data_IF_579483551997
#
_entry.id   IF_579483551997
#
_cell.length_a   1.000
_cell.length_b   1.000
_cell.length_c   1.000
_cell.angle_alpha   90.00
_cell.angle_beta   90.00
_cell.angle_gamma   90.00
#
_symmetry.space_group_name_H-M   'P 1'
#
loop_
_entity.id
_entity.type
_entity.pdbx_description
1 polymer ?
#
# COMPACT_ATOMS: atom_id res chain seq x y z
N UNK A 1 -80.68 -42.03 29.95
CA UNK A 1 -79.56 -42.50 29.31
C UNK A 1 -77.91 -42.27 28.85
N UNK A 2 -77.39 -42.09 29.73
CA UNK A 2 -76.18 -42.94 30.13
C UNK A 2 -75.17 -42.54 28.86
N UNK A 3 -74.71 -42.01 28.91
CA UNK A 3 -72.64 -41.94 29.19
C UNK A 3 -71.73 -42.81 28.58
N UNK A 4 -71.24 -42.31 28.09
CA UNK A 4 -69.33 -42.63 27.41
C UNK A 4 -68.87 -41.17 27.97
N UNK A 5 -67.86 -41.49 29.00
CA UNK A 5 -66.33 -40.98 29.22
C UNK A 5 -65.54 -42.26 28.97
N UNK A 6 -64.40 -42.06 28.83
CA UNK A 6 -63.22 -42.54 29.08
C UNK A 6 -61.95 -41.77 28.23
N UNK A 7 -61.54 -40.84 28.24
CA UNK A 7 -60.29 -40.51 28.88
C UNK A 7 -58.72 -41.05 28.29
N UNK A 8 -57.51 -39.82 27.91
CA UNK A 8 -56.22 -40.32 28.34
C UNK A 8 -55.58 -39.33 27.62
N UNK A 9 -55.13 -38.29 28.31
CA UNK A 9 -53.43 -37.69 28.52
C UNK A 9 -52.25 -37.88 27.76
N UNK A 10 -51.81 -36.85 27.27
CA UNK A 10 -50.96 -36.33 27.20
C UNK A 10 -50.65 -34.62 26.67
N UNK A 11 -49.88 -34.19 27.68
CA UNK A 11 -49.07 -32.87 27.37
C UNK A 11 -48.95 -31.83 28.58
N UNK A 12 -48.25 -32.06 29.76
CA UNK A 12 -47.19 -31.39 29.89
C UNK A 12 -46.82 -30.05 29.37
N UNK A 13 -46.43 -29.42 30.77
CA UNK A 13 -45.55 -28.20 31.10
C UNK A 13 -45.04 -27.07 30.40
N UNK A 14 -44.76 -25.75 30.82
CA UNK A 14 -44.01 -24.91 30.61
C UNK A 14 -44.42 -23.72 30.71
N UNK A 15 -45.03 -22.94 31.57
CA UNK A 15 -43.62 -21.81 32.12
C UNK A 15 -43.95 -20.44 31.79
N UNK A 16 -44.61 -19.43 32.29
CA UNK A 16 -44.48 -18.19 32.45
C UNK A 16 -43.03 -17.27 32.04
N UNK A 17 -42.81 -16.78 30.95
CA UNK A 17 -41.42 -16.05 31.31
C UNK A 17 -42.15 -14.22 31.29
N UNK A 18 -41.18 -13.79 32.12
CA UNK A 18 -41.42 -12.64 32.37
C UNK A 18 -40.66 -11.19 31.51
N UNK A 19 -41.65 -10.35 30.92
CA UNK A 19 -41.31 -9.37 30.34
C UNK A 19 -40.26 -8.39 30.28
N UNK A 20 -38.99 -8.67 29.50
CA UNK A 20 -37.73 -7.36 29.63
C UNK A 20 -38.42 -5.94 29.46
N UNK A 21 -37.85 -4.82 30.44
CA UNK A 21 -37.85 -3.54 30.28
C UNK A 21 -36.86 -3.67 29.35
N UNK A 22 -37.47 -2.78 28.18
CA UNK A 22 -36.51 -2.09 27.22
C UNK A 22 -36.03 -1.03 28.13
N UNK A 23 -34.55 -0.70 28.10
CA UNK A 23 -34.50 0.89 28.44
C UNK A 23 -33.68 1.40 27.07
N UNK A 24 -34.47 2.49 26.95
CA UNK A 24 -34.48 4.07 26.17
C UNK A 24 -33.24 3.93 25.90
N UNK A 25 -32.10 3.80 25.71
CA UNK A 25 -30.91 4.36 26.07
C UNK A 25 -30.73 5.47 24.33
N UNK A 26 -30.55 7.21 24.14
CA UNK A 26 -30.79 7.77 23.38
C UNK A 26 -29.90 7.79 22.88
N UNK A 27 -29.74 7.21 21.12
CA UNK A 27 -28.70 7.13 20.24
C UNK A 27 -27.61 8.03 20.62
N UNK A 28 -26.16 7.52 20.16
CA UNK A 28 -25.12 8.21 20.38
C UNK A 28 -25.20 9.95 19.63
N UNK A 29 -24.60 10.78 20.22
CA UNK A 29 -24.62 11.95 19.03
C UNK A 29 -23.57 11.92 17.95
N UNK A 30 -24.71 12.15 16.92
CA UNK A 30 -23.90 12.43 15.16
C UNK A 30 -22.50 12.56 15.70
N UNK A 31 -21.25 12.16 14.60
CA UNK A 31 -20.47 12.42 15.09
C UNK A 31 -19.82 13.98 14.19
N UNK A 32 -19.27 14.73 14.99
CA UNK A 32 -19.19 16.18 14.37
C UNK A 32 -18.95 16.20 12.72
N UNK A 33 -19.32 17.27 11.92
CA UNK A 33 -18.98 17.09 10.70
C UNK A 33 -17.67 17.14 10.13
N UNK A 34 -17.54 16.58 9.01
CA UNK A 34 -15.49 17.01 8.85
C UNK A 34 -15.57 18.37 8.66
N UNK A 35 -14.10 18.90 9.09
CA UNK A 35 -13.34 19.95 8.97
C UNK A 35 -13.67 20.89 7.35
N UNK A 36 -14.06 21.87 7.20
CA UNK A 36 -13.91 22.70 5.73
C UNK A 36 -12.67 21.97 4.97
N UNK A 37 -12.90 21.81 3.81
CA UNK A 37 -11.42 21.35 3.46
C UNK A 37 -10.49 22.98 3.16
N UNK A 38 -9.74 22.54 2.93
CA UNK A 38 -8.37 23.66 3.32
C UNK A 38 -8.47 24.56 2.28
N UNK A 39 -7.94 25.73 2.43
CA UNK A 39 -7.92 26.80 1.25
C UNK A 39 -6.93 26.31 0.40
N UNK A 40 -6.54 26.29 -0.93
CA UNK A 40 -5.89 25.54 -1.61
C UNK A 40 -4.62 26.37 -2.05
N UNK A 41 -3.60 25.36 -1.84
CA UNK A 41 -2.03 25.00 -2.17
C UNK A 41 -2.02 26.04 -3.06
N UNK A 42 -0.62 26.90 -3.21
CA UNK A 42 0.14 27.56 -4.37
C UNK A 42 1.48 27.46 -4.75
N UNK A 43 1.67 26.72 -3.50
CA UNK A 43 3.10 26.57 -3.74
C UNK A 43 3.55 25.34 -4.78
N UNK A 44 4.65 25.33 -5.84
CA UNK A 44 5.13 24.45 -6.46
C UNK A 44 5.07 23.06 -5.94
N UNK A 45 3.93 22.61 -6.60
CA UNK A 45 4.21 21.14 -6.11
C UNK A 45 5.16 19.91 -6.41
N UNK A 46 5.62 19.66 -5.58
CA UNK A 46 7.08 18.81 -5.63
C UNK A 46 6.51 17.34 -5.75
N UNK A 47 7.27 17.05 -6.65
CA UNK A 47 7.15 15.25 -6.83
C UNK A 47 6.83 14.76 -5.85
N UNK A 48 7.83 15.23 -4.76
CA UNK A 48 8.09 14.42 -3.52
C UNK A 48 6.81 14.10 -2.83
N UNK A 49 5.79 15.39 -3.25
CA UNK A 49 4.76 15.45 -1.74
C UNK A 49 3.66 14.74 -2.84
N UNK A 50 3.70 14.26 -3.95
CA UNK A 50 2.38 13.59 -4.49
C UNK A 50 2.34 12.25 -5.19
N UNK A 51 4.11 11.68 -5.45
CA UNK A 51 4.67 10.42 -6.36
C UNK A 51 4.01 9.55 -5.46
N UNK A 52 3.46 8.93 -4.20
CA UNK A 52 3.06 8.10 -3.17
C UNK A 52 1.74 8.20 -3.64
N UNK A 53 0.74 9.38 -3.84
CA UNK A 53 -0.29 9.53 -4.04
C UNK A 53 -0.56 9.07 -5.30
N UNK A 54 -0.09 9.59 -6.88
CA UNK A 54 -0.10 9.27 -7.79
C UNK A 54 0.12 8.06 -8.22
N UNK A 55 1.30 7.28 -7.57
CA UNK A 55 1.75 5.75 -8.10
C UNK A 55 0.13 4.96 -7.35
N UNK A 56 -0.11 5.25 -6.14
CA UNK A 56 -0.96 4.86 -5.75
C UNK A 56 -2.46 4.22 -6.32
N UNK A 57 -2.73 5.81 -7.01
CA UNK A 57 -3.82 5.96 -7.85
C UNK A 57 -3.94 5.17 -9.46
N UNK A 58 -2.80 5.40 -9.68
CA UNK A 58 -2.32 4.10 -10.75
C UNK A 58 -2.20 3.04 -10.60
N UNK A 59 -1.95 2.16 -9.62
CA UNK A 59 -2.42 0.92 -9.38
C UNK A 59 -3.86 0.51 -9.26
N UNK A 60 -4.61 1.40 -8.66
CA UNK A 60 -5.75 0.91 -7.92
C UNK A 60 -6.60 1.06 -9.32
N UNK A 61 -5.90 1.96 -10.48
CA UNK A 61 -7.23 2.47 -11.74
C UNK A 61 -6.46 0.48 -12.48
N UNK A 62 -5.34 0.28 -12.57
CA UNK A 62 -5.09 -0.99 -12.95
C UNK A 62 -5.71 -2.31 -12.36
N UNK A 63 -5.70 -2.22 -10.87
CA UNK A 63 -6.81 -3.39 -10.48
C UNK A 63 -7.76 -3.40 -10.83
N UNK A 64 -8.53 -2.29 -11.34
CA UNK A 64 -10.19 -2.26 -11.70
C UNK A 64 -9.97 -2.09 -13.11
N UNK A 65 -9.25 -2.45 -13.86
CA UNK A 65 -9.12 -2.60 -14.98
C UNK A 65 -9.40 -1.18 -16.35
N UNK A 66 -8.85 -0.64 -15.16
CA UNK A 66 -8.76 1.26 -16.17
C UNK A 66 -7.96 1.52 -16.92
N UNK A 67 -6.62 0.71 -16.60
CA UNK A 67 -5.27 1.12 -17.31
C UNK A 67 -4.64 0.06 -17.12
N UNK A 68 -4.22 -0.94 -18.33
CA UNK A 68 -3.51 -1.70 -18.58
C UNK A 68 -1.89 -0.90 -18.04
N UNK A 69 -1.13 -1.84 -17.46
CA UNK A 69 0.30 -1.44 -16.85
C UNK A 69 1.21 -2.75 -17.11
N UNK A 70 1.09 -3.66 -17.86
CA UNK A 70 1.50 -4.81 -18.26
C UNK A 70 1.61 -6.00 -16.83
N UNK A 71 0.94 -5.63 -16.33
CA UNK A 71 1.20 -6.48 -14.79
C UNK A 71 0.01 -6.83 -14.39
N UNK A 72 -0.52 -8.40 -13.82
CA UNK A 72 -1.78 -8.41 -13.29
C UNK A 72 -2.01 -7.79 -12.27
N UNK A 73 -3.33 -8.23 -12.49
CA UNK A 73 -4.12 -7.51 -11.38
C UNK A 73 -4.03 -7.80 -10.08
N UNK A 74 -3.23 -9.41 -9.57
CA UNK A 74 -2.81 -9.98 -7.93
C UNK A 74 -1.32 -9.47 -8.16
N UNK A 75 -0.61 -9.45 -9.01
CA UNK A 75 0.21 -7.98 -8.44
C UNK A 75 -0.01 -6.75 -8.30
N UNK A 76 -0.67 -6.12 -9.19
CA UNK A 76 -0.59 -4.67 -8.47
C UNK A 76 -1.69 -4.32 -6.85
N UNK A 77 -2.40 -5.64 -6.28
CA UNK A 77 -3.35 -5.58 -5.46
C UNK A 77 -2.18 -5.67 -4.38
N UNK A 78 -1.26 -6.55 -4.47
CA UNK A 78 -0.52 -7.14 -3.58
C UNK A 78 0.68 -5.65 -3.34
N UNK A 79 1.29 -5.27 -4.15
CA UNK A 79 2.21 -3.85 -4.14
C UNK A 79 0.85 -3.31 -3.28
N UNK A 80 -0.31 -3.10 -3.46
CA UNK A 80 -1.11 -2.26 -2.24
C UNK A 80 -1.08 -2.69 -1.26
N UNK A 81 -0.92 -3.80 -0.72
CA UNK A 81 -1.78 -4.51 0.21
C UNK A 81 -1.17 -4.09 1.61
N UNK A 82 -1.59 -3.77 2.78
CA UNK A 82 -1.31 -3.51 4.22
C UNK A 82 -1.00 -4.59 4.75
N UNK A 83 0.04 -4.21 5.60
CA UNK A 83 0.46 -5.30 7.12
C UNK A 83 -0.19 -5.40 8.19
N UNK A 84 -1.00 -6.11 8.37
CA UNK A 84 -2.40 -6.12 9.56
C UNK A 84 -1.38 -5.82 10.67
N UNK A 85 -0.05 -6.74 10.80
CA UNK A 85 0.62 -6.37 12.25
C UNK A 85 1.97 -6.45 11.79
N UNK A 86 2.09 -4.85 11.84
CA UNK A 86 3.63 -4.40 11.77
C UNK A 86 4.75 -4.94 12.96
N UNK A 87 5.72 -5.89 12.69
CA UNK A 87 6.04 -6.95 13.73
C UNK A 87 7.34 -5.68 14.62
N UNK A 88 7.43 -4.25 13.90
CA UNK A 88 8.52 -3.26 14.72
C UNK A 88 7.88 -2.37 15.29
N UNK A 89 7.70 -1.93 16.27
CA UNK A 89 7.29 -0.54 16.35
C UNK A 89 7.51 0.58 15.17
N UNK A 90 7.42 1.67 14.88
CA UNK A 90 7.30 2.53 13.88
C UNK A 90 8.62 3.58 14.15
N UNK A 91 8.97 2.70 14.47
CA UNK A 91 10.95 3.77 14.11
C UNK A 91 10.43 4.26 12.89
N UNK A 92 10.17 5.76 12.45
CA UNK A 92 10.86 6.42 11.24
C UNK A 92 12.13 5.50 10.82
N UNK A 93 12.22 4.09 9.99
CA UNK A 93 13.41 4.13 9.86
C UNK A 93 13.47 5.41 8.50
N UNK A 94 14.59 6.40 8.82
CA UNK A 94 14.74 6.62 7.15
C UNK A 94 15.10 5.51 6.02
N UNK A 95 14.42 6.50 4.84
CA UNK A 95 14.94 5.92 3.71
C UNK A 95 16.28 5.46 3.33
N UNK A 96 17.50 4.58 4.72
CA UNK A 96 18.80 4.96 4.25
C UNK A 96 19.38 3.79 4.86
N UNK A 97 18.60 3.42 5.51
CA UNK A 97 18.67 0.90 5.42
C UNK A 97 18.57 0.93 4.35
N UNK A 98 19.95 0.80 3.51
CA UNK A 98 20.20 -0.06 1.71
C UNK A 98 19.70 -1.72 2.21
N UNK A 99 19.66 -2.34 3.35
CA UNK A 99 18.86 -3.54 3.21
C UNK A 99 18.05 -3.78 4.55
N UNK A 100 17.34 -4.78 4.05
CA UNK A 100 16.52 -5.66 4.76
C UNK A 100 15.00 -5.92 4.02
N UNK A 101 14.03 -7.11 4.14
CA UNK A 101 12.94 -6.91 3.54
C UNK A 101 12.26 -6.02 3.22
N UNK A 102 11.67 -4.88 2.44
CA UNK A 102 11.06 -3.96 1.99
C UNK A 102 9.28 -3.71 3.09
N UNK A 103 9.50 -3.16 3.21
CA UNK A 103 7.88 -2.93 4.63
C UNK A 103 6.84 -2.86 3.49
N UNK A 104 5.78 -3.51 4.03
CA UNK A 104 4.04 -2.72 3.28
C UNK A 104 3.63 -2.05 3.87
N UNK A 105 3.05 -0.97 2.82
CA UNK A 105 2.46 -1.59 1.64
C UNK A 105 3.56 -1.21 0.43
N UNK A 106 4.23 -2.31 -0.20
CA UNK A 106 5.40 -2.54 -1.28
C UNK A 106 5.57 -0.87 -2.23
N UNK A 107 4.71 -0.57 -2.45
CA UNK A 107 4.08 0.50 -3.01
C UNK A 107 4.90 2.11 -2.62
N UNK A 108 5.21 2.16 -1.47
CA UNK A 108 5.71 2.72 -0.43
C UNK A 108 7.27 3.16 -0.72
N UNK A 109 7.66 1.93 -0.81
CA UNK A 109 8.83 1.84 -1.16
C UNK A 109 9.16 2.11 -2.98
N UNK A 110 8.48 1.43 -3.22
CA UNK A 110 8.44 1.27 -4.86
C UNK A 110 8.19 3.15 -5.55
N UNK A 111 7.64 3.80 -4.48
CA UNK A 111 7.70 5.59 -5.01
C UNK A 111 8.60 5.90 -4.54
N UNK A 112 9.64 6.04 -3.30
CA UNK A 112 10.60 6.32 -3.03
C UNK A 112 11.69 6.07 -3.90
N UNK A 113 12.02 4.62 -4.56
CA UNK A 113 12.52 4.46 -5.44
C UNK A 113 12.45 5.13 -6.55
N UNK A 114 11.22 5.51 -7.09
CA UNK A 114 10.74 6.35 -8.09
C UNK A 114 11.24 7.60 -8.11
N UNK A 115 10.95 8.35 -7.12
CA UNK A 115 11.28 9.78 -6.71
C UNK A 115 12.63 9.70 -6.70
N UNK A 116 13.43 8.81 -6.03
CA UNK A 116 14.85 9.39 -6.30
C UNK A 116 15.38 9.11 -7.89
N UNK A 117 14.82 7.77 -8.29
CA UNK A 117 15.15 7.68 -9.96
C UNK A 117 15.00 8.64 -10.83
N UNK A 118 13.62 9.31 -11.04
CA UNK A 118 13.47 10.78 -11.29
C UNK A 118 14.03 11.85 -10.98
N UNK A 119 14.79 12.04 -9.97
CA UNK A 119 14.85 13.31 -9.46
C UNK A 119 16.81 13.07 -9.44
N UNK A 120 17.44 12.28 -9.71
CA UNK A 120 19.04 12.05 -10.54
C UNK A 120 19.08 11.72 -11.64
N UNK A 121 18.01 11.36 -12.26
CA UNK A 121 17.94 10.89 -13.96
C UNK A 121 18.51 9.24 -13.96
N UNK A 122 18.03 8.95 -12.98
CA UNK A 122 18.76 7.23 -13.44
C UNK A 122 18.19 6.15 -12.60
N UNK A 123 17.90 4.99 -12.81
CA UNK A 123 17.61 4.05 -12.16
C UNK A 123 18.44 3.98 -10.56
N UNK A 124 17.11 4.45 -9.97
CA UNK A 124 17.73 3.99 -8.09
C UNK A 124 17.50 2.92 -7.86
N UNK A 125 18.54 2.39 -7.02
CA UNK A 125 18.69 0.93 -5.96
C UNK A 125 18.43 1.65 -4.86
N UNK A 126 17.83 1.51 -3.43
CA UNK A 126 18.65 1.97 -2.26
C UNK A 126 19.68 1.37 -2.00
N UNK A 127 19.84 -0.25 -2.41
CA UNK A 127 21.42 -0.74 -2.21
C UNK A 127 22.46 -0.68 -3.05
N UNK A 128 22.68 0.33 -4.22
CA UNK A 128 23.96 0.89 -4.96
C UNK A 128 24.77 1.31 -4.18
N UNK A 129 25.07 0.74 -2.79
CA UNK A 129 26.38 0.90 -1.72
C UNK A 129 26.74 -0.05 -1.72
N UNK A 130 26.33 -1.30 -2.10
CA UNK A 130 27.02 -2.63 -1.85
C UNK A 130 27.47 -3.44 -3.51
N UNK A 131 28.37 -3.11 -3.90
CA UNK A 131 28.94 -3.61 -5.24
C UNK A 131 29.28 -4.93 -4.79
N UNK A 132 28.59 -6.48 -5.09
CA UNK A 132 28.82 -7.20 -4.96
C UNK A 132 28.28 -7.99 -7.00
N UNK A 133 29.26 -8.33 -7.40
CA UNK A 133 29.20 -8.75 -8.38
C UNK A 133 29.57 -7.89 -10.01
N UNK A 134 30.44 -8.05 -9.98
CA UNK A 134 30.92 -7.30 -11.74
C UNK A 134 30.55 -8.34 -12.31
N UNK A 135 29.91 -8.40 -13.62
CA UNK A 135 30.29 -10.00 -14.53
C UNK A 135 29.52 -8.63 -15.61
N UNK A 136 30.79 -8.55 -16.43
CA UNK A 136 30.89 -7.51 -17.60
C UNK A 136 29.87 -7.71 -18.79
N UNK A 137 29.23 -8.94 -18.92
CA UNK A 137 28.49 -9.31 -19.75
C UNK A 137 26.86 -9.03 -19.70
N UNK A 138 26.53 -8.72 -19.00
CA UNK A 138 25.47 -8.87 -18.06
C UNK A 138 23.80 -8.27 -19.30
N UNK A 139 22.82 -8.93 -19.49
CA UNK A 139 21.53 -8.16 -20.33
C UNK A 139 20.90 -7.69 -19.39
N UNK A 140 21.03 -7.40 -17.78
CA UNK A 140 20.38 -6.78 -17.38
C UNK A 140 20.79 -5.47 -17.49
N UNK A 141 22.37 -5.26 -17.55
CA UNK A 141 22.56 -3.83 -17.74
C UNK A 141 22.22 -2.86 -19.26
N UNK A 142 21.81 -4.06 -20.17
CA UNK A 142 21.10 -3.29 -21.37
C UNK A 142 19.66 -2.70 -21.12
N UNK A 143 19.09 -3.62 -19.95
CA UNK A 143 17.70 -3.25 -19.75
C UNK A 143 17.76 -2.17 -18.52
N UNK A 144 18.77 -1.72 -17.87
CA UNK A 144 18.77 -0.45 -16.90
C UNK A 144 19.08 -0.28 -17.54
N UNK A 145 19.95 0.26 -18.75
CA UNK A 145 19.78 1.78 -19.49
C UNK A 145 18.26 1.78 -20.62
N UNK A 146 17.93 0.82 -20.96
CA UNK A 146 16.50 1.08 -21.22
C UNK A 146 15.78 1.45 -19.96
N UNK A 147 15.58 0.90 -19.17
CA UNK A 147 14.87 1.73 -18.27
C UNK A 147 15.35 3.50 -17.48
N UNK A 148 16.51 3.35 -17.62
CA UNK A 148 17.03 4.49 -16.96
C UNK A 148 16.25 5.82 -17.87
N UNK A 149 17.10 5.22 -19.45
CA UNK A 149 15.84 6.38 -20.77
C UNK A 149 14.80 6.86 -20.52
N UNK A 150 13.82 5.46 -20.36
CA UNK A 150 12.27 5.46 -19.82
C UNK A 150 12.11 6.42 -18.70
N UNK A 151 12.63 6.37 -18.00
CA UNK A 151 12.74 7.09 -16.40
C UNK A 151 12.83 8.57 -16.87
N UNK A 152 14.04 9.13 -17.47
CA UNK A 152 14.38 9.99 -17.69
C UNK A 152 13.20 10.94 -18.76
N UNK A 153 13.00 10.47 -19.23
CA UNK A 153 12.27 10.75 -20.86
C UNK A 153 10.72 10.88 -20.12
N UNK A 154 10.20 9.97 -19.61
CA UNK A 154 8.74 9.98 -18.52
C UNK A 154 8.42 10.48 -17.70
N UNK A 155 9.66 10.86 -16.74
CA UNK A 155 10.12 11.32 -15.45
C UNK A 155 10.08 12.90 -15.84
N UNK A 156 10.91 13.31 -16.98
CA UNK A 156 11.05 14.44 -17.04
C UNK A 156 9.61 15.53 -17.86
N UNK A 157 8.60 14.71 -18.39
CA UNK A 157 7.16 14.64 -18.65
C UNK A 157 6.08 15.01 -18.01
N UNK A 158 6.41 14.12 -16.74
CA UNK A 158 5.78 14.53 -15.35
C UNK A 158 5.98 15.59 -14.68
N UNK A 159 7.54 15.82 -14.22
CA UNK A 159 7.94 17.22 -14.02
C UNK A 159 7.46 18.52 -14.46
N UNK A 160 7.49 18.29 -15.99
CA UNK A 160 6.81 19.79 -16.80
C UNK A 160 5.95 19.53 -16.12
N UNK A 161 4.68 18.72 -16.04
CA UNK A 161 3.83 18.83 -16.02
C UNK A 161 2.97 18.83 -14.13
N UNK A 162 3.79 18.98 -13.44
CA UNK A 162 3.91 19.45 -12.47
C UNK A 162 4.26 21.12 -11.93
N UNK A 163 4.92 21.03 -12.80
CA UNK A 163 5.24 22.46 -13.23
C UNK A 163 4.60 23.53 -13.69
N UNK A 164 3.09 22.88 -14.00
CA UNK A 164 2.40 24.01 -14.54
C UNK A 164 0.76 24.13 -13.70
N UNK A 165 0.94 23.24 -12.65
CA UNK A 165 0.28 23.10 -11.74
C UNK A 165 -0.33 24.38 -11.03
N UNK A 166 -1.23 25.04 -10.75
CA UNK A 166 -1.56 26.33 -10.22
C UNK A 166 -2.10 25.66 -8.65
N UNK A 167 -2.73 25.01 -8.67
CA UNK A 167 -3.67 24.88 -7.65
C UNK A 167 -3.97 23.73 -7.18
N UNK A 168 -3.47 22.99 -5.82
CA UNK A 168 -3.75 21.79 -4.98
C UNK A 168 -5.17 21.77 -4.48
N UNK A 169 -6.25 20.49 -4.93
CA UNK A 169 -7.65 20.59 -4.35
C UNK A 169 -7.47 19.38 -3.68
N UNK A 170 -8.65 19.12 -2.25
CA UNK A 170 -8.90 18.05 -2.12
C UNK A 170 -10.38 17.67 -2.63
N UNK A 171 -11.13 16.58 -2.60
CA UNK A 171 -12.34 16.09 -3.07
C UNK A 171 -12.59 14.98 -2.22
N UNK A 172 -13.52 14.49 -1.63
CA UNK A 172 -13.97 13.18 -0.91
C UNK A 172 -14.52 12.60 -2.13
N UNK A 173 -14.97 11.02 -1.89
CA UNK A 173 -15.62 10.27 -2.74
C UNK A 173 -17.13 10.33 -1.83
N UNK A 174 -18.00 10.42 -3.06
CA UNK A 174 -17.76 10.05 -4.54
C UNK A 174 -17.44 11.00 -5.34
N UNK A 175 -17.28 12.19 -5.31
CA UNK A 175 -16.54 13.41 -6.12
C UNK A 175 -15.76 13.38 -6.99
N UNK A 176 -14.55 12.40 -5.93
CA UNK A 176 -13.18 12.65 -7.14
C UNK A 176 -13.44 11.39 -8.39
N UNK A 177 -14.28 10.33 -7.80
CA UNK A 177 -14.53 9.22 -9.12
C UNK A 177 -15.05 10.06 -9.72
N UNK A 178 -16.38 10.64 -9.86
CA UNK A 178 -17.53 11.22 -10.43
C UNK A 178 -16.60 12.75 -11.34
N UNK A 179 -15.57 13.19 -10.61
CA UNK A 179 -14.67 14.57 -11.48
C UNK A 179 -13.55 13.46 -12.58
N UNK A 180 -13.36 11.65 -11.84
CA UNK A 180 -12.46 11.38 -13.10
C UNK A 180 -13.09 10.87 -14.08
N UNK A 181 -14.42 10.27 -14.08
CA UNK A 181 -15.23 9.71 -14.96
C UNK A 181 -16.19 11.21 -15.63
N UNK A 182 -15.24 12.40 -15.55
CA UNK A 182 -16.19 13.28 -16.32
C UNK A 182 -17.93 13.49 -15.58
N UNK A 183 -18.70 13.03 -14.94
CA UNK A 183 -19.53 13.25 -14.86
C UNK A 183 -19.66 14.18 -13.69
N UNK A 184 -19.40 14.67 -12.71
CA UNK A 184 -18.64 16.24 -12.02
C UNK A 184 -18.24 16.76 -13.07
N UNK A 185 -18.11 18.21 -13.65
CA UNK A 185 -17.92 18.78 -14.44
C UNK A 185 -18.00 20.74 -13.53
N UNK A 186 -18.56 20.73 -12.07
CA UNK A 186 -18.38 21.88 -12.10
C UNK A 186 -18.09 21.73 -10.56
N UNK A 187 -16.84 22.53 -9.36
CA UNK A 187 -16.84 22.14 -8.68
C UNK A 187 -17.36 23.14 -7.88
N UNK A 188 -18.36 23.09 -6.82
CA UNK A 188 -18.50 24.42 -6.09
C UNK A 188 -17.92 24.52 -4.82
N UNK A 189 -17.53 25.23 -4.02
CA UNK A 189 -16.92 26.58 -3.21
C UNK A 189 -16.93 27.46 -2.68
N UNK A 190 -16.75 27.55 -1.37
CA UNK A 190 -16.88 29.12 -0.59
C UNK A 190 -15.89 30.07 -1.22
N UNK A 191 -16.19 31.45 -2.02
CA UNK A 191 -14.96 32.28 -2.24
C UNK A 191 -14.33 32.52 -1.12
N UNK A 192 -13.39 31.61 -0.34
CA UNK A 192 -12.40 32.17 0.61
C UNK A 192 -11.19 31.89 0.00
N UNK A 193 -10.21 32.53 0.17
CA UNK A 193 -8.72 32.90 0.68
C UNK A 193 -8.16 32.34 -1.03
N UNK A 194 -7.31 32.16 -1.14
CA UNK A 194 -6.77 31.73 -2.60
C UNK A 194 -7.73 30.95 -3.59
N UNK A 195 -9.05 29.94 -3.25
CA UNK A 195 -9.71 30.11 -3.90
C UNK A 195 -10.41 31.09 -4.66
N UNK A 196 -10.44 32.21 -4.40
CA UNK A 196 -10.96 33.43 -5.48
C UNK A 196 -9.18 33.96 -6.33
N UNK A 197 -8.03 32.85 -6.29
CA UNK A 197 -7.17 33.12 -7.43
C UNK A 197 -7.29 32.33 -8.87
N UNK A 198 -8.41 31.26 -8.77
CA UNK A 198 -8.70 30.62 -9.64
C UNK A 198 -9.21 31.00 -10.76
N UNK A 199 -8.48 31.57 -11.89
CA UNK A 199 -8.70 31.65 -13.29
C UNK A 199 -8.85 30.35 -14.26
N UNK A 200 -10.04 31.25 -15.10
CA UNK A 200 -10.12 30.37 -16.40
C UNK A 200 -8.29 29.86 -17.40
N UNK A 201 -8.40 28.59 -17.65
CA UNK A 201 -6.57 28.13 -18.11
C UNK A 201 -6.03 27.64 -17.24
N UNK A 202 -6.36 28.06 -15.96
CA UNK A 202 -6.01 26.78 -14.68
C UNK A 202 -5.48 25.69 -14.39
N UNK A 203 -4.66 24.83 -13.92
CA UNK A 203 -4.50 23.68 -13.76
C UNK A 203 -4.21 23.02 -12.01
N UNK A 204 -5.29 22.35 -11.60
CA UNK A 204 -5.88 21.69 -10.66
C UNK A 204 -5.55 20.34 -10.59
N UNK A 205 -4.56 19.80 -9.62
CA UNK A 205 -4.28 18.68 -9.14
C UNK A 205 -5.61 18.42 -8.12
N UNK A 206 -6.16 17.43 -8.42
CA UNK A 206 -7.70 16.90 -7.05
C UNK A 206 -6.69 15.25 -6.68
N UNK A 207 -6.38 15.65 -5.25
CA UNK A 207 -6.06 14.55 -4.54
C UNK A 207 -4.93 14.32 -5.02
N UNK A 208 -3.85 14.64 -5.63
CA UNK A 208 -2.51 14.54 -5.99
C UNK A 208 -2.21 13.32 -7.16
N UNK A 209 -3.49 13.23 -7.96
CA UNK A 209 -3.18 12.38 -9.09
C UNK A 209 -4.24 13.03 -9.95
N UNK A 210 -5.03 13.45 -9.91
CA UNK A 210 -6.16 13.77 -10.93
C UNK A 210 -5.89 15.20 -11.65
N UNK A 211 -4.97 15.28 -12.81
CA UNK A 211 -5.52 16.66 -13.64
C UNK A 211 -6.05 17.26 -14.10
N UNK A 212 -6.97 18.45 -13.61
CA UNK A 212 -8.26 18.78 -14.81
C UNK A 212 -7.83 20.59 -14.94
N UNK A 213 -8.33 21.27 -16.15
CA UNK A 213 -8.18 22.28 -16.56
C UNK A 213 -9.60 23.48 -16.13
N UNK A 214 -9.08 23.94 -15.48
CA UNK A 214 -10.39 25.24 -14.99
C UNK A 214 -10.73 25.56 -16.47
N UNK A 215 -12.22 25.72 -16.96
CA UNK A 215 -12.82 26.31 -18.37
C UNK A 215 -13.47 27.59 -17.64
N UNK A 216 -13.86 27.65 -16.87
CA UNK A 216 -14.83 29.04 -16.51
C UNK A 216 -14.94 28.87 -14.89
N UNK A 217 -14.96 30.24 -14.43
CA UNK A 217 -14.96 30.48 -12.47
C UNK A 217 -16.53 31.42 -12.78
N UNK A 218 -17.60 30.99 -12.26
CA UNK A 218 -18.74 31.70 -11.50
C UNK A 218 -18.54 32.13 -10.44
N UNK A 219 -19.54 33.35 -10.04
CA UNK A 219 -19.63 33.68 -8.61
C UNK A 219 -20.98 33.53 -8.32
N UNK A 220 -21.83 33.50 -7.29
CA UNK A 220 -23.00 33.41 -7.12
C UNK A 220 -22.96 33.65 -5.40
N UNK A 221 -24.37 34.20 -4.95
CA UNK A 221 -25.05 34.87 -3.64
C UNK A 221 -24.99 33.68 -3.03
N UNK A 222 -25.35 32.17 -3.17
CA UNK A 222 -25.33 31.46 -2.60
C UNK A 222 -25.34 29.35 -3.33
N UNK A 223 -25.18 28.85 -2.39
CA UNK A 223 -25.42 27.28 -3.41
C UNK A 223 -26.46 26.82 -3.66
N UNK A 224 -27.57 27.56 -3.45
CA UNK A 224 -28.75 27.15 -4.17
C UNK A 224 -28.67 27.77 -5.53
N UNK A 225 -28.29 28.89 -5.70
CA UNK A 225 -28.45 30.00 -6.75
C UNK A 225 -27.59 29.36 -8.33
N UNK A 226 -26.03 28.73 -7.20
CA UNK A 226 -25.09 28.04 -7.85
C UNK A 226 -25.80 26.68 -8.67
N UNK A 227 -26.27 25.90 -7.82
CA UNK A 227 -26.98 24.79 -8.09
C UNK A 227 -28.56 24.85 -8.96
N UNK A 228 -28.61 25.68 -8.77
CA UNK A 228 -29.79 26.11 -9.87
C UNK A 228 -29.38 26.23 -11.33
N UNK A 229 -28.46 27.35 -11.44
CA UNK A 229 -27.51 27.94 -12.19
C UNK A 229 -26.71 26.80 -13.06
N UNK A 230 -26.13 25.95 -12.21
CA UNK A 230 -25.00 25.47 -12.85
C UNK A 230 -25.59 23.78 -13.27
N UNK A 231 -26.60 23.68 -13.46
CA UNK A 231 -27.67 22.43 -13.12
C UNK A 231 -26.61 21.70 -11.98
N UNK A 232 -27.58 21.05 -10.84
CA UNK A 232 -27.21 19.71 -9.93
C UNK A 232 -26.72 19.04 -10.66
N UNK A 233 -26.59 18.60 -11.73
CA UNK A 233 -26.31 16.90 -12.34
C UNK A 233 -24.98 17.25 -12.41
N UNK A 234 -24.61 18.30 -12.73
CA UNK A 234 -23.28 18.57 -13.25
C UNK A 234 -22.04 19.26 -12.18
N UNK A 235 -22.84 19.68 -10.68
CA UNK A 235 -21.80 20.29 -9.40
C UNK A 235 -22.03 18.67 -8.65
N UNK A 236 -23.30 18.10 -8.51
CA UNK A 236 -23.50 16.36 -7.66
C UNK A 236 -24.21 15.82 -8.12
N UNK A 237 -23.63 14.93 -9.20
CA UNK A 237 -24.16 13.60 -9.74
C UNK A 237 -24.83 12.88 -8.85
N UNK A 238 -25.93 12.40 -8.90
CA UNK A 238 -26.78 11.28 -8.14
C UNK A 238 -27.42 11.96 -7.22
N UNK A 239 -27.15 13.39 -6.56
CA UNK A 239 -28.21 13.97 -6.04
C UNK A 239 -29.32 14.30 -6.64
N UNK A 240 -31.22 14.30 -5.60
CA UNK A 240 -31.78 14.32 -6.41
C UNK A 240 -32.60 15.28 -6.55
N UNK A 241 -32.84 16.74 -5.66
CA UNK A 241 -32.86 17.67 -5.98
C UNK A 241 -32.17 19.31 -4.97
N UNK A 242 -32.46 20.03 -5.38
CA UNK A 242 -31.46 21.23 -4.67
C UNK A 242 -31.22 21.59 -3.32
N UNK A 243 -32.10 21.01 -2.46
CA UNK A 243 -32.00 21.09 -1.07
C UNK A 243 -31.12 20.26 -0.38
N UNK A 244 -31.16 19.16 -1.09
CA UNK A 244 -30.45 17.72 -1.24
C UNK A 244 -28.90 18.42 -1.29
N UNK A 245 -28.46 18.85 -2.54
CA UNK A 245 -27.30 19.66 -2.61
C UNK A 245 -26.88 20.80 -1.65
N UNK A 246 -27.42 21.55 -1.64
CA UNK A 246 -27.51 22.44 -0.34
C UNK A 246 -26.94 21.89 1.13
N UNK A 247 -27.18 20.80 1.36
CA UNK A 247 -27.36 19.78 2.57
C UNK A 247 -25.98 19.39 2.21
N UNK A 248 -25.56 18.58 1.42
CA UNK A 248 -23.98 18.24 1.08
C UNK A 248 -22.83 19.19 1.31
N UNK A 249 -22.95 20.67 0.99
CA UNK A 249 -22.37 21.81 1.47
C UNK A 249 -22.11 22.39 2.96
N UNK A 250 -23.87 21.99 3.32
CA UNK A 250 -23.97 22.57 5.02
C UNK A 250 -22.63 21.55 5.83
N UNK A 251 -22.19 20.52 4.98
CA UNK A 251 -21.80 19.40 5.62
C UNK A 251 -20.11 20.14 5.61
N UNK A 252 -19.41 21.15 5.12
CA UNK A 252 -18.46 21.76 4.77
C UNK A 252 -18.55 22.76 5.56
N UNK A 253 -19.31 23.76 4.94
CA UNK A 253 -19.71 25.37 5.69
C UNK A 253 -20.95 26.14 5.80
N UNK A 254 -20.46 26.63 6.77
CA UNK A 254 -21.56 27.23 8.03
C UNK A 254 -22.74 28.85 6.79
N UNK A 255 -23.99 28.84 6.77
CA UNK A 255 -24.43 29.97 6.52
C UNK A 255 -23.98 31.02 6.16
N UNK A 256 -23.53 31.61 7.42
CA UNK A 256 -22.78 32.45 7.79
C UNK A 256 -21.03 32.65 6.89
N UNK A 257 -20.89 31.87 6.79
CA UNK A 257 -19.50 31.77 5.87
C UNK A 257 -19.92 31.58 4.19
N UNK A 258 -21.00 30.56 4.06
CA UNK A 258 -21.46 31.36 2.65
C UNK A 258 -22.18 32.94 2.36
N UNK A 259 -23.28 33.42 3.24
CA UNK A 259 -23.64 34.56 3.06
C UNK A 259 -22.33 35.53 3.30
N UNK A 260 -21.18 35.32 4.15
CA UNK A 260 -20.54 36.60 4.26
C UNK A 260 -19.27 37.04 2.99
N UNK A 261 -19.07 35.51 1.86
CA UNK A 261 -18.38 35.22 1.32
C UNK A 261 -18.36 35.17 -0.25
N UNK A 262 -19.50 34.75 -0.35
CA UNK A 262 -20.48 34.02 -1.90
C UNK A 262 -19.95 32.58 -2.27
N UNK A 263 -20.18 31.69 -3.40
CA UNK A 263 -19.73 30.62 -3.78
C UNK A 263 -19.31 31.02 -4.72
N UNK A 264 -18.16 29.98 -5.30
CA UNK A 264 -17.42 29.71 -6.67
C UNK A 264 -18.53 28.30 -7.02
N UNK A 265 -18.38 28.57 -8.42
CA UNK A 265 -19.13 27.68 -8.90
C UNK A 265 -17.33 27.20 -10.23
N UNK A 266 -16.37 26.31 -10.19
CA UNK A 266 -14.93 26.47 -10.87
C UNK A 266 -15.43 25.23 -12.32
N UNK A 267 -15.96 25.51 -12.96
CA UNK A 267 -16.06 24.41 -14.19
C UNK A 267 -14.90 23.98 -14.50
N UNK A 268 -14.79 22.74 -14.55
CA UNK A 268 -13.35 22.04 -15.12
C UNK A 268 -13.86 20.81 -16.07
N UNK A 269 -12.53 20.63 -17.28
CA UNK A 269 -12.42 19.63 -18.04
C UNK A 269 -11.03 18.79 -17.51
N UNK A 270 -11.23 17.60 -18.39
CA UNK A 270 -10.13 16.26 -18.46
C UNK A 270 -9.27 16.84 -19.16
N UNK A 271 -7.68 17.44 -20.00
CA UNK A 271 -6.76 17.27 -20.48
C UNK A 271 -6.68 15.98 -21.00
N UNK A 272 -5.95 16.51 -22.55
CA UNK A 272 -5.62 15.06 -23.20
C UNK A 272 -4.34 14.27 -22.16
N UNK A 273 -3.82 15.23 -21.21
CA UNK A 273 -2.05 14.28 -20.77
C UNK A 273 -2.41 14.68 -19.33
N UNK A 274 -1.93 12.95 -18.93
CA UNK A 274 -2.81 12.96 -17.49
C UNK A 274 -1.46 12.36 -16.36
N UNK A 275 -0.92 12.92 -15.20
CA UNK A 275 0.43 12.58 -14.69
C UNK A 275 0.15 10.92 -14.60
N UNK A 276 -1.10 10.67 -14.20
CA UNK A 276 -0.93 9.34 -14.12
C UNK A 276 -0.97 8.22 -15.37
N UNK A 277 -0.86 8.81 -16.57
CA UNK A 277 -0.25 8.41 -17.76
C UNK A 277 0.83 8.34 -17.81
N UNK A 278 2.00 9.21 -17.44
CA UNK A 278 3.63 8.97 -17.52
C UNK A 278 3.99 8.17 -16.50
N UNK A 279 3.58 7.99 -15.38
CA UNK A 279 3.20 6.92 -14.24
C UNK A 279 3.25 5.58 -14.40
N UNK A 280 2.17 5.21 -15.17
CA UNK A 280 1.84 4.34 -15.87
C UNK A 280 2.88 3.61 -17.36
N UNK A 281 3.22 4.34 -18.00
CA UNK A 281 3.81 4.07 -18.96
C UNK A 281 5.79 3.69 -18.50
N UNK A 282 6.15 4.43 -17.45
CA UNK A 282 7.22 4.25 -16.39
C UNK A 282 6.68 2.23 -15.64
N UNK A 283 5.85 2.19 -15.29
CA UNK A 283 5.34 0.74 -14.56
C UNK A 283 5.34 -0.09 -15.94
N UNK A 284 4.74 0.45 -17.26
CA UNK A 284 4.64 -0.94 -18.45
C UNK A 284 6.09 -0.58 -18.99
N UNK A 285 6.96 -0.17 -18.87
CA UNK A 285 8.39 -0.45 -19.58
C UNK A 285 9.36 -0.67 -18.48
N UNK A 286 9.10 -0.24 -16.92
CA UNK A 286 9.70 -1.40 -16.30
C UNK A 286 9.26 -2.77 -15.83
N UNK A 287 8.06 -3.10 -16.45
CA UNK A 287 7.34 -4.60 -15.92
C UNK A 287 7.91 -5.23 -14.89
N UNK A 288 7.87 -6.57 -14.76
CA UNK A 288 7.89 -7.18 -13.46
C UNK A 288 9.70 -6.97 -12.97
N UNK A 289 10.79 -6.87 -14.43
CA UNK A 289 12.04 -6.77 -13.98
C UNK A 289 12.25 -5.56 -13.40
N UNK A 290 11.60 -4.52 -13.97
CA UNK A 290 12.16 -2.95 -13.22
C UNK A 290 11.79 -2.91 -11.75
N UNK A 291 10.47 -3.09 -11.41
CA UNK A 291 10.20 -3.60 -10.23
C UNK A 291 10.13 -4.04 -9.43
N UNK A 292 10.79 -5.17 -9.27
CA UNK A 292 11.42 -6.00 -8.53
C UNK A 292 13.01 -5.88 -8.26
N UNK A 293 13.64 -4.89 -9.33
CA UNK A 293 15.11 -4.13 -9.36
C UNK A 293 14.88 -3.04 -7.74
N UNK A 294 13.52 -2.76 -8.36
CA UNK A 294 13.22 -1.21 -7.14
C UNK A 294 12.99 -1.75 -6.12
N UNK A 295 12.32 -3.15 -5.58
CA UNK A 295 12.39 -4.07 -4.84
C UNK A 295 13.61 -4.31 -3.73
N UNK A 296 14.86 -4.46 -4.66
CA UNK A 296 15.68 -4.75 -3.67
C UNK A 296 15.72 -5.85 -3.97
N UNK A 297 15.28 -6.63 -4.95
CA UNK A 297 15.48 -7.96 -5.40
C UNK A 297 16.34 -8.38 -6.38
N UNK A 298 16.80 -9.52 -6.19
CA UNK A 298 17.96 -10.14 -7.21
C UNK A 298 17.21 -11.19 -8.11
N UNK A 299 17.79 -10.85 -9.11
CA UNK A 299 17.43 -12.14 -10.28
C UNK A 299 18.69 -13.22 -10.12
N UNK A 300 18.23 -14.50 -10.54
CA UNK A 300 18.86 -15.45 -10.83
C UNK A 300 18.34 -16.34 -10.99
N UNK A 301 19.25 -17.53 -12.12
CA UNK A 301 18.34 -18.38 -13.05
C UNK A 301 17.15 -19.57 -11.69
N UNK A 302 16.22 -19.37 -12.32
CA UNK A 302 14.83 -20.01 -11.62
C UNK A 302 14.38 -18.43 -10.81
N UNK A 303 14.17 -17.29 -11.04
CA UNK A 303 13.53 -16.19 -10.04
C UNK A 303 12.41 -16.03 -11.00
N UNK A 304 10.89 -16.18 -10.50
CA UNK A 304 9.96 -16.15 -10.75
C UNK A 304 9.29 -14.47 -10.39
N UNK A 305 9.62 -13.76 -11.70
CA UNK A 305 9.21 -12.55 -11.49
C UNK A 305 7.99 -12.02 -11.51
N UNK A 306 7.04 -12.54 -11.41
CA UNK A 306 5.30 -12.37 -11.34
C UNK A 306 5.34 -12.59 -9.43
N UNK A 307 6.21 -12.75 -8.17
CA UNK A 307 5.78 -12.87 -6.86
C UNK A 307 6.53 -11.60 -6.76
N UNK A 308 6.59 -11.24 -5.38
CA UNK A 308 6.60 -10.31 -4.67
C UNK A 308 7.12 -11.07 -3.06
N UNK A 309 8.00 -10.29 -2.58
CA UNK A 309 8.12 -10.43 -1.09
C UNK A 309 6.89 -10.76 -0.24
N UNK A 310 7.03 -11.81 0.73
CA UNK A 310 5.89 -11.65 1.85
C UNK A 310 5.35 -10.92 2.91
N UNK A 311 4.65 -10.35 3.18
CA UNK A 311 4.92 -9.21 4.77
C UNK A 311 6.20 -9.46 5.55
N UNK A 312 6.37 -9.04 6.32
CA UNK A 312 7.58 -9.40 7.51
C UNK A 312 6.84 -10.04 8.94
N UNK A 313 5.29 -9.66 8.65
CA UNK A 313 4.25 -10.09 9.98
C UNK A 313 4.14 -11.56 9.72
N UNK A 314 3.33 -11.87 8.27
CA UNK A 314 3.65 -13.31 7.53
C UNK A 314 4.85 -14.08 8.08
N UNK A 315 6.05 -13.78 7.76
CA UNK A 315 6.99 -14.06 7.76
C UNK A 315 7.37 -14.93 9.47
N UNK A 316 7.55 -13.94 10.06
CA UNK A 316 7.68 -14.00 11.58
C UNK A 316 6.33 -14.94 12.32
N UNK A 317 5.33 -14.98 11.88
CA UNK A 317 3.79 -15.60 12.38
C UNK A 317 4.65 -17.11 11.99
N UNK A 318 5.05 -17.37 10.89
CA UNK A 318 5.05 -18.60 10.50
C UNK A 318 6.26 -19.77 11.28
N UNK A 319 7.60 -18.75 11.46
CA UNK A 319 8.27 -18.98 12.29
C UNK A 319 8.13 -19.22 13.92
N UNK A 320 7.19 -18.62 14.50
CA UNK A 320 6.96 -18.74 15.63
C UNK A 320 5.66 -19.69 16.01
N UNK A 321 5.01 -20.35 14.84
CA UNK A 321 4.06 -21.53 15.00
C UNK A 321 5.45 -22.75 15.55
N UNK A 322 4.14 -23.01 16.67
CA UNK A 322 4.51 -24.08 17.62
C UNK A 322 5.13 -25.57 16.78
N UNK A 323 6.20 -26.30 16.96
CA UNK A 323 6.89 -27.11 16.34
C UNK A 323 5.99 -28.62 16.78
N UNK A 324 5.74 -28.57 17.75
CA UNK A 324 4.77 -30.06 18.29
C UNK A 324 3.85 -29.68 19.31
N UNK A 325 2.30 -28.88 18.48
CA UNK A 325 1.79 -28.09 19.52
C UNK A 325 0.61 -29.17 20.37
N UNK A 326 0.52 -30.71 19.54
CA UNK A 326 0.29 -31.93 20.61
C UNK A 326 0.94 -32.38 21.43
N UNK A 327 2.17 -32.51 21.85
CA UNK A 327 3.33 -32.49 22.54
C UNK A 327 2.59 -31.55 24.31
N UNK A 328 2.78 -32.52 25.28
CA UNK A 328 2.12 -31.26 26.21
C UNK A 328 3.66 -30.72 27.46
N UNK A 329 3.50 -29.36 27.20
CA UNK A 329 5.09 -28.76 27.69
C UNK A 329 5.68 -28.55 26.68
N UNK A 330 5.82 -28.79 25.57
CA UNK A 330 6.63 -28.08 23.83
C UNK A 330 6.15 -27.03 24.25
N UNK A 331 6.53 -26.32 24.50
CA UNK A 331 6.72 -24.24 23.56
C UNK A 331 7.47 -24.18 22.73
N UNK A 332 8.09 -25.00 22.21
CA UNK A 332 9.76 -25.13 20.82
C UNK A 332 8.81 -24.28 19.47
N UNK A 333 9.06 -23.03 19.17
CA UNK A 333 8.86 -23.18 17.87
C UNK A 333 9.57 -23.82 16.95
N UNK A 334 8.89 -23.55 15.40
CA UNK A 334 9.61 -23.96 14.60
C UNK A 334 10.82 -23.43 14.10
N UNK A 335 10.63 -22.25 13.94
CA UNK A 335 12.19 -21.18 14.34
C UNK A 335 13.23 -21.77 15.33
N UNK A 336 12.37 -21.94 16.49
CA UNK A 336 14.07 -22.49 17.88
C UNK A 336 14.44 -23.57 17.18
N UNK A 337 13.40 -24.72 16.89
CA UNK A 337 13.64 -26.08 16.62
C UNK A 337 14.77 -26.30 15.30
N UNK A 338 14.92 -24.91 14.25
CA UNK A 338 15.16 -24.46 13.04
C UNK A 338 16.51 -24.09 13.51
N UNK A 339 16.88 -23.37 14.38
CA UNK A 339 17.87 -22.82 14.74
C UNK A 339 19.22 -23.76 15.33
N UNK A 340 18.43 -24.73 16.27
CA UNK A 340 18.81 -25.93 17.31
C UNK A 340 19.69 -26.45 16.50
N UNK A 341 19.11 -26.61 15.11
CA UNK A 341 20.59 -27.75 14.24
C UNK A 341 21.61 -27.24 13.41
N UNK A 342 21.44 -26.05 13.50
CA UNK A 342 22.82 -24.78 13.41
C UNK A 342 23.58 -24.15 14.10
N UNK A 343 23.61 -24.14 15.24
CA UNK A 343 24.21 -23.39 16.46
C UNK A 343 25.57 -24.67 16.54
N UNK A 344 25.26 -25.32 16.34
CA UNK A 344 26.49 -26.27 16.31
C UNK A 344 27.37 -26.41 14.96
N UNK A 345 26.59 -25.62 13.64
CA UNK A 345 27.87 -25.38 12.74
C UNK A 345 28.54 -24.43 12.32
N UNK A 346 28.33 -23.57 13.27
CA UNK A 346 29.51 -22.39 13.29
C UNK A 346 30.28 -21.94 14.67
N UNK A 347 31.77 -22.06 14.24
CA UNK A 347 32.70 -22.25 15.28
C UNK A 347 32.66 -20.97 16.01
N UNK A 348 32.23 -19.95 15.17
CA UNK A 348 32.45 -18.55 15.71
C UNK A 348 30.97 -17.80 16.86
N UNK A 349 29.94 -18.84 16.57
CA UNK A 349 28.68 -18.91 17.49
C UNK A 349 27.53 -17.75 16.91
N UNK A 350 27.73 -17.56 15.31
CA UNK A 350 27.31 -16.66 14.63
C UNK A 350 25.65 -16.66 15.19
N UNK A 351 25.12 -18.13 15.31
CA UNK A 351 23.62 -18.61 15.46
C UNK A 351 23.23 -18.47 17.24
N UNK A 352 24.29 -17.92 17.99
CA UNK A 352 24.26 -17.39 19.55
C UNK A 352 23.98 -18.96 19.95
N UNK A 353 23.86 -18.61 21.59
CA UNK A 353 23.96 -19.70 22.95
C UNK A 353 23.07 -20.27 22.62
N UNK A 354 22.56 -21.05 21.96
CA UNK A 354 21.40 -22.23 22.54
C UNK A 354 21.31 -22.72 23.97
N UNK A 355 20.83 -22.77 24.69
CA UNK A 355 20.76 -22.83 26.04
C UNK A 355 19.09 -22.23 26.59
N UNK A 356 19.43 -23.11 27.67
CA UNK A 356 18.15 -22.80 28.56
C UNK A 356 16.64 -23.24 28.40
N UNK A 357 15.60 -22.63 28.80
CA UNK A 357 13.83 -22.80 28.73
C UNK A 357 14.12 -22.95 26.84
N UNK A 358 12.62 -23.22 26.77
CA UNK A 358 12.01 -23.42 25.51
C UNK A 358 11.94 -21.87 25.41
N UNK A 359 11.44 -20.82 25.91
CA UNK A 359 11.27 -19.26 25.81
C UNK A 359 12.73 -18.77 25.42
N UNK A 360 13.90 -19.41 26.21
CA UNK A 360 14.96 -18.54 25.70
C UNK A 360 15.52 -18.45 24.94
N UNK A 361 15.23 -20.25 24.31
CA UNK A 361 15.51 -20.53 23.03
C UNK A 361 14.77 -19.98 21.51
N UNK A 362 13.38 -19.67 21.64
CA UNK A 362 12.41 -19.08 20.88
C UNK A 362 12.85 -17.72 20.96
N UNK A 363 13.05 -16.75 22.39
CA UNK A 363 13.46 -15.63 22.13
C UNK A 363 14.81 -15.39 21.40
N UNK A 364 15.92 -16.31 21.46
CA UNK A 364 17.14 -15.94 20.79
C UNK A 364 17.03 -16.31 19.27
N UNK A 365 15.85 -17.72 18.87
CA UNK A 365 15.69 -17.89 17.58
C UNK A 365 15.05 -16.44 16.86
N UNK A 366 14.11 -15.85 17.60
CA UNK A 366 13.36 -14.89 17.18
C UNK A 366 13.77 -13.60 17.19
N UNK A 367 15.34 -12.88 17.79
CA UNK A 367 16.45 -12.50 17.25
C UNK A 367 17.12 -12.74 16.63
N UNK A 368 17.67 -13.51 15.91
CA UNK A 368 18.16 -13.89 14.72
C UNK A 368 17.47 -13.58 13.69
N UNK A 369 16.36 -13.93 13.11
CA UNK A 369 15.49 -14.06 12.53
C UNK A 369 15.08 -12.50 12.13
N UNK A 370 14.86 -11.53 13.10
CA UNK A 370 14.48 -10.19 12.83
C UNK A 370 15.80 -9.45 12.30
N UNK A 371 17.08 -9.74 13.29
CA UNK A 371 18.18 -9.44 12.38
C UNK A 371 18.39 -9.91 10.60
N UNK A 372 18.14 -11.12 10.59
CA UNK A 372 18.39 -11.29 8.94
C UNK A 372 17.19 -10.50 8.14
N UNK A 373 16.18 -10.22 8.52
CA UNK A 373 14.92 -9.50 7.47
C UNK A 373 15.48 -7.87 7.60
N UNK A 374 16.01 -7.74 9.31
CA UNK A 374 16.76 -6.02 8.54
C UNK A 374 17.45 -6.08 7.76
N UNK A 375 18.79 -7.28 8.18
CA UNK A 375 19.66 -6.49 7.29
C UNK A 375 19.98 -7.78 6.06
N UNK A 376 19.09 -8.43 5.39
CA UNK A 376 19.71 -9.12 4.39
C UNK A 376 19.54 -7.81 2.74
N UNK A 377 20.90 -8.16 2.42
CA UNK A 377 21.32 -7.40 1.14
C UNK A 377 20.93 -8.43 0.26
N UNK A 378 20.31 -9.44 -0.01
CA UNK A 378 20.06 -10.18 -0.80
C UNK A 378 18.64 -10.97 -0.76
N UNK A 379 17.75 -10.50 -1.56
CA UNK A 379 16.53 -11.30 -1.39
C UNK A 379 15.74 -11.78 -2.96
N UNK A 380 14.97 -13.00 -2.75
CA UNK A 380 14.61 -13.46 -4.34
C UNK A 380 13.33 -14.55 -3.86
N UNK A 381 12.44 -14.48 -4.97
CA UNK A 381 11.87 -15.53 -5.10
C UNK A 381 11.98 -16.13 -6.56
N UNK A 382 12.48 -17.76 -6.10
CA UNK A 382 13.05 -18.10 -6.95
C UNK A 382 12.64 -19.72 -7.40
N UNK A 383 12.78 -20.73 -7.77
CA UNK A 383 12.69 -22.39 -7.80
C UNK A 383 13.62 -22.82 -7.00
N UNK A 384 13.72 -23.99 -5.86
CA UNK A 384 14.42 -25.02 -5.60
C UNK A 384 13.61 -26.16 -5.19
N UNK A 385 14.19 -27.13 -5.80
CA UNK A 385 14.02 -28.74 -5.76
C UNK A 385 13.90 -29.25 -3.90
N UNK A 386 13.43 -29.63 -3.22
CA UNK A 386 11.63 -29.99 -3.74
C UNK A 386 10.87 -29.01 -3.56
N UNK A 387 10.90 -28.34 -2.76
CA UNK A 387 9.91 -27.26 -2.17
C UNK A 387 9.23 -26.33 -3.34
N UNK A 388 10.03 -26.59 -4.34
CA UNK A 388 8.94 -25.33 -5.40
C UNK A 388 9.56 -23.99 -5.35
N UNK A 389 8.68 -23.13 -5.87
CA UNK A 389 9.01 -21.44 -5.31
C UNK A 389 8.84 -21.44 -3.67
N UNK A 390 10.01 -20.44 -3.28
CA UNK A 390 10.82 -20.19 -2.09
C UNK A 390 10.55 -18.25 -2.47
N UNK A 391 10.47 -18.14 -0.80
CA UNK A 391 10.92 -17.13 -0.69
C UNK A 391 12.75 -17.04 0.30
N UNK A 392 13.67 -16.55 -0.37
CA UNK A 392 14.88 -16.38 0.52
C UNK A 392 15.77 -15.58 0.36
N UNK A 393 16.15 -14.60 1.72
CA UNK A 393 17.18 -14.11 2.13
C UNK A 393 18.53 -14.14 2.54
N UNK A 394 19.33 -13.18 2.43
CA UNK A 394 20.44 -13.79 2.85
C UNK A 394 21.13 -12.35 3.50
N UNK A 395 22.22 -12.33 4.25
CA UNK A 395 23.00 -11.24 4.86
C UNK A 395 24.38 -11.34 4.07
N UNK A 396 25.17 -10.17 3.75
CA UNK A 396 26.85 -9.92 3.31
C UNK A 396 26.91 -11.10 3.19
N UNK A 397 27.41 -12.02 4.94
CA UNK A 397 27.96 -12.85 5.37
C UNK A 397 27.87 -14.17 4.30
N UNK A 398 26.56 -14.43 3.80
CA UNK A 398 26.01 -15.92 3.31
C UNK A 398 24.76 -16.05 3.90
N UNK A 399 25.05 -15.98 5.09
CA UNK A 399 23.47 -16.74 6.14
C UNK A 399 22.80 -15.85 5.49
N UNK A 400 21.31 -17.04 5.93
CA UNK A 400 19.99 -16.91 5.30
C UNK A 400 18.95 -17.64 5.75
N UNK A 401 17.73 -17.50 5.41
CA UNK A 401 16.56 -17.43 5.86
C UNK A 401 15.31 -18.12 4.27
N UNK A 402 14.62 -19.00 4.72
CA UNK A 402 14.00 -20.15 3.40
C UNK A 402 12.31 -20.33 4.09
N UNK A 403 11.63 -19.12 2.94
CA UNK A 403 10.26 -19.49 3.28
C UNK A 403 9.80 -20.18 2.58
N UNK A 404 8.52 -21.11 2.25
CA UNK A 404 7.60 -20.99 0.96
C UNK A 404 7.13 -19.53 0.52
N UNK A 405 6.70 -19.64 -1.19
CA UNK A 405 6.82 -18.52 -1.67
C UNK A 405 5.59 -17.45 -0.81
N UNK A 406 4.60 -18.14 -0.08
CA UNK A 406 3.46 -17.11 0.12
C UNK A 406 4.44 -16.72 1.84
N UNK A 407 5.39 -17.11 2.58
CA UNK A 407 5.73 -16.81 3.91
C UNK A 407 5.05 -17.50 4.71
N UNK A 408 4.22 -18.42 4.54
CA UNK A 408 3.22 -18.73 5.70
C UNK A 408 3.59 -20.09 5.91
N UNK A 409 5.21 -21.04 5.76
CA UNK A 409 5.36 -22.00 5.88
C UNK A 409 7.14 -21.54 6.46
N UNK A 410 7.87 -21.87 7.16
CA UNK A 410 9.08 -21.51 7.82
C UNK A 410 9.59 -22.45 6.73
N UNK A 411 10.87 -22.50 5.94
CA UNK A 411 11.69 -24.04 5.71
C UNK A 411 12.76 -24.09 6.68
N UNK A 412 14.01 -22.97 6.68
CA UNK A 412 14.90 -23.32 7.36
C UNK A 412 15.88 -22.21 7.44
N UNK A 413 16.84 -22.47 7.83
CA UNK A 413 18.31 -21.68 8.08
C UNK A 413 18.83 -22.13 7.27
N UNK A 414 19.53 -20.88 6.68
CA UNK A 414 20.84 -21.00 5.13
C UNK A 414 22.25 -20.77 5.96
N UNK A 415 23.51 -21.74 5.58
CA UNK A 415 25.02 -21.09 5.59
C UNK A 415 25.31 -20.02 4.74
N UNK A 416 26.39 -19.93 5.23
CA UNK A 416 27.39 -19.25 3.79
C UNK A 416 27.46 -20.42 2.48
N UNK A 417 27.75 -19.86 1.49
CA UNK A 417 28.34 -20.99 0.69
C UNK A 417 29.35 -21.31 0.68
N UNK A 418 29.86 -22.47 0.80
CA UNK A 418 31.06 -23.52 0.59
C UNK A 418 31.32 -24.49 -0.44
N UNK A 419 32.21 -24.48 -0.52
CA UNK A 419 32.79 -25.49 -1.67
C UNK A 419 32.98 -26.62 -1.07
N UNK A 420 32.47 -27.82 -1.32
CA UNK A 420 31.69 -29.17 -0.82
C UNK A 420 31.06 -29.15 0.53
N UNK A 421 30.57 -27.84 0.52
CA UNK A 421 29.68 -27.66 2.14
C UNK A 421 28.19 -28.74 2.39
N UNK A 422 28.04 -29.61 1.52
CA UNK A 422 27.25 -30.93 1.83
C UNK A 422 27.50 -31.94 2.47
N UNK A 423 28.97 -32.28 1.55
CA UNK A 423 29.84 -32.85 2.17
C UNK A 423 30.76 -32.78 3.78
N UNK A 424 30.52 -31.27 3.61
CA UNK A 424 31.80 -31.08 5.59
C UNK A 424 30.13 -30.75 6.36
N UNK A 425 28.55 -31.40 5.92
CA UNK A 425 27.76 -30.75 6.60
C UNK A 425 27.39 -28.94 6.95
N UNK A 426 28.07 -28.63 6.27
CA UNK A 426 27.59 -27.13 6.55
C UNK A 426 28.51 -26.92 7.75
N UNK A 427 29.26 -27.61 8.26
CA UNK A 427 30.26 -26.58 9.36
C UNK A 427 31.30 -25.80 8.62
N UNK A 428 31.23 -24.86 9.92
CA UNK A 428 32.58 -23.31 9.51
C UNK A 428 33.18 -22.91 10.77
#
# INVERSE_FOLDING_TARGET
MSSITVDQTRAENMAEQPLQEISTEAPPPAPPPPPPPPSPGVVPIQLKDCIKDLLKFTLTSSVNGELDLGLSKDYCSQLLQRDDHPSTPSSSFPLSSSTGVPSYPLYKHLAACLYHSISCGGLFRISDKLDFVHHEDNPLKLKEEEWTKLINEKGSQLLNMLATVDFELHVQEPFFSQLKDARKTVEGRCAVGNYNRIVPGAFILFNKSLLLQVQDVHKYISFHEMLEAESLQRVLPGVKNIEEGVQVYRNFYSEEKERSNGVLAICVTKPTSQLYSCMAAILLGLSYGGIRVMLNMVHTVGTVSERLPPPTSTLISSFLTPHNPHVKGSRLTNGARALAKHVNRSSDKYWGNFCGSDSNKNRLALDVIRRLIANCCWLNMHRVPPHGVVFEIRVADGYGARWFADGHKFIGFLEPYMVDGHSKGWKH
#
